data_IF_043356961663
#
_entry.id   IF_043356961663
#
_cell.length_a   1.000
_cell.length_b   1.000
_cell.length_c   1.000
_cell.angle_alpha   90.00
_cell.angle_beta   90.00
_cell.angle_gamma   90.00
#
_symmetry.space_group_name_H-M   'P 1'
#
loop_
_entity.id
_entity.type
_entity.pdbx_description
1 polymer ?
#
# COMPACT_ATOMS: atom_id res chain seq x y z
N UNK A 1 4.25 8.70 -9.35
CA UNK A 1 4.58 6.96 -9.26
C UNK A 1 2.82 6.87 -9.16
N UNK A 2 2.02 7.54 -8.07
CA UNK A 2 0.63 6.61 -7.55
C UNK A 2 0.01 6.73 -8.64
N UNK A 3 -0.11 6.91 -10.26
CA UNK A 3 -0.69 6.05 -11.02
C UNK A 3 -0.36 5.39 -11.50
N UNK A 4 1.31 4.58 -11.63
CA UNK A 4 1.39 3.35 -11.69
C UNK A 4 0.93 2.10 -10.61
N UNK A 5 0.98 2.74 -9.20
CA UNK A 5 -0.20 1.74 -8.22
C UNK A 5 -1.30 1.63 -8.49
N UNK A 6 -2.28 2.90 -8.93
CA UNK A 6 -3.50 2.70 -9.52
C UNK A 6 -3.89 1.65 -10.88
N UNK A 7 -3.19 1.66 -11.59
CA UNK A 7 -2.92 0.52 -12.95
C UNK A 7 -2.76 -0.55 -12.52
N UNK A 8 -1.73 -0.88 -11.49
CA UNK A 8 -1.51 -1.95 -10.75
C UNK A 8 -2.50 -2.67 -10.41
N UNK A 9 -3.38 -1.90 -9.20
CA UNK A 9 -4.69 -2.38 -8.48
C UNK A 9 -5.96 -2.69 -9.30
N UNK A 10 -5.79 -1.96 -10.46
CA UNK A 10 -6.84 -1.43 -11.50
C UNK A 10 -7.00 -2.80 -12.34
N UNK A 11 -5.70 -3.42 -12.49
CA UNK A 11 -5.02 -4.40 -13.40
C UNK A 11 -5.67 -5.80 -12.44
N UNK A 12 -4.96 -5.80 -11.15
CA UNK A 12 -5.54 -6.96 -10.22
C UNK A 12 -7.33 -6.88 -10.24
N UNK A 13 -7.74 -6.04 -9.81
CA UNK A 13 -8.94 -6.01 -9.77
C UNK A 13 -9.81 -6.79 -11.24
N UNK A 14 -9.71 -6.42 -12.06
CA UNK A 14 -9.77 -6.65 -14.10
C UNK A 14 -9.43 -8.09 -14.12
N UNK A 15 -8.49 -8.84 -13.46
CA UNK A 15 -8.07 -9.57 -13.38
C UNK A 15 -8.46 -11.06 -11.95
N UNK A 16 -9.34 -10.55 -11.45
CA UNK A 16 -9.93 -10.98 -10.15
C UNK A 16 -9.11 -12.09 -9.25
N UNK A 17 -7.64 -11.07 -9.26
CA UNK A 17 -7.00 -11.51 -7.95
C UNK A 17 -7.42 -10.59 -6.72
N UNK A 18 -6.90 -9.30 -7.10
CA UNK A 18 -8.15 -8.26 -6.10
C UNK A 18 -9.61 -8.19 -5.59
N UNK A 19 -9.70 -7.74 -4.63
CA UNK A 19 -11.31 -7.65 -4.32
C UNK A 19 -11.79 -6.52 -5.55
N UNK A 20 -12.97 -6.25 -5.46
CA UNK A 20 -13.29 -4.76 -6.26
C UNK A 20 -13.56 -3.81 -5.40
N UNK A 21 -12.45 -3.18 -5.55
CA UNK A 21 -12.05 -1.59 -4.98
C UNK A 21 -12.03 -0.41 -5.43
N UNK A 22 -12.44 0.62 -5.48
CA UNK A 22 -11.54 1.58 -6.29
C UNK A 22 -9.86 1.93 -5.82
N UNK A 23 -9.88 1.65 -7.00
CA UNK A 23 -8.18 1.95 -7.27
C UNK A 23 -7.68 3.10 -7.28
N UNK A 24 -7.86 4.64 -7.67
CA UNK A 24 -7.20 5.66 -7.19
C UNK A 24 -8.08 6.22 -5.85
N UNK A 25 -8.42 5.62 -4.75
CA UNK A 25 -8.50 5.93 -3.58
C UNK A 25 -7.69 4.99 -3.09
N UNK A 26 -7.45 3.24 -3.25
CA UNK A 26 -6.33 2.51 -3.02
C UNK A 26 -5.08 2.96 -3.00
N UNK A 27 -5.11 3.08 -4.55
CA UNK A 27 -3.71 3.96 -4.74
C UNK A 27 -3.18 5.01 -3.61
N UNK A 28 -3.99 6.22 -3.45
CA UNK A 28 -3.32 7.09 -2.84
C UNK A 28 -3.47 6.83 -1.40
N UNK A 29 -4.12 5.98 -0.64
CA UNK A 29 -3.96 5.60 0.58
C UNK A 29 -2.82 5.30 0.82
N UNK A 30 -2.36 4.03 -0.08
CA UNK A 30 -1.24 3.35 0.05
C UNK A 30 0.39 4.33 -0.34
N UNK A 31 0.30 5.17 -1.20
CA UNK A 31 1.15 6.19 -1.33
C UNK A 31 1.50 7.19 -0.26
N UNK A 32 0.65 7.43 0.79
CA UNK A 32 0.20 8.35 1.34
C UNK A 32 0.74 7.09 2.90
N UNK A 33 0.80 6.58 2.77
CA UNK A 33 1.16 5.50 3.92
C UNK A 33 2.74 5.16 3.96
N UNK A 34 3.13 5.31 2.60
CA UNK A 34 4.37 4.57 2.02
C UNK A 34 5.16 5.93 2.12
N UNK A 35 4.52 6.83 1.83
CA UNK A 35 5.69 8.31 2.34
C UNK A 35 5.58 8.87 4.14
N UNK A 36 4.44 8.59 4.58
CA UNK A 36 4.60 8.59 6.52
C UNK A 36 5.33 7.86 7.20
N UNK A 37 5.61 6.60 6.34
CA UNK A 37 5.87 5.27 6.60
C UNK A 37 8.12 5.90 6.96
N UNK A 38 7.88 6.28 5.23
CA UNK A 38 9.34 6.33 4.94
C UNK A 38 9.99 7.38 5.68
N UNK A 39 8.98 8.87 6.12
CA UNK A 39 9.64 10.11 6.89
C UNK A 39 10.12 9.32 8.29
N UNK A 40 9.32 8.90 9.11
CA UNK A 40 9.59 7.82 10.21
C UNK A 40 10.68 7.12 10.56
N UNK A 41 10.40 6.65 9.42
CA UNK A 41 12.23 5.87 9.31
C UNK A 41 13.11 7.08 9.20
N UNK A 42 13.22 7.81 8.59
CA UNK A 42 14.42 8.87 8.17
C UNK A 42 14.39 9.59 9.08
N UNK A 43 13.64 9.79 9.86
CA UNK A 43 13.66 10.90 11.05
C UNK A 43 13.84 10.02 12.49
N UNK A 44 14.19 8.52 12.51
CA UNK A 44 14.57 7.75 13.80
C UNK A 44 13.34 7.55 14.73
N UNK A 45 11.85 7.74 14.39
CA UNK A 45 10.96 7.36 14.73
C UNK A 45 11.33 5.65 16.05
N UNK A 46 11.25 5.40 16.97
CA UNK A 46 11.54 4.70 17.98
C UNK A 46 10.31 3.80 17.33
N UNK A 47 10.63 2.44 17.21
CA UNK A 47 9.85 1.27 16.70
C UNK A 47 9.59 1.11 14.96
N UNK A 48 10.09 2.00 14.41
CA UNK A 48 10.20 2.37 12.84
C UNK A 48 11.58 1.72 12.11
N UNK A 49 11.68 0.32 11.88
CA UNK A 49 12.39 0.42 10.67
C UNK A 49 12.36 -0.19 9.42
N UNK A 50 12.95 -0.15 8.21
CA UNK A 50 12.61 -0.69 6.94
C UNK A 50 11.97 -1.35 7.15
N UNK A 51 12.62 -2.67 8.31
CA UNK A 51 11.57 -3.88 7.88
C UNK A 51 10.54 -3.79 8.39
N UNK A 52 10.25 -3.26 9.76
CA UNK A 52 8.49 -2.91 10.17
C UNK A 52 7.92 -2.21 8.77
N UNK A 53 8.69 -1.09 8.17
CA UNK A 53 7.70 -0.22 7.43
C UNK A 53 7.39 -1.25 6.16
N UNK A 54 8.25 -2.27 5.86
CA UNK A 54 7.63 -3.33 4.90
C UNK A 54 6.75 -4.14 5.26
N UNK A 55 6.45 -4.64 6.88
CA UNK A 55 5.80 -5.54 7.16
C UNK A 55 4.17 -4.97 7.38
N UNK A 56 4.32 -3.49 7.62
CA UNK A 56 2.81 -2.42 7.48
C UNK A 56 2.42 -2.50 6.29
N UNK A 57 3.02 -2.07 5.28
CA UNK A 57 2.69 -2.24 3.60
C UNK A 57 2.09 -3.55 3.07
N UNK A 58 2.76 -4.26 3.51
CA UNK A 58 1.95 -5.92 3.29
C UNK A 58 0.71 -6.06 3.92
N UNK A 59 0.96 -6.17 5.08
CA UNK A 59 -0.58 -5.91 5.89
C UNK A 59 -1.61 -5.38 5.26
N UNK A 60 -1.44 -3.88 4.91
CA UNK A 60 -2.36 -3.01 3.88
C UNK A 60 -3.07 -3.86 2.88
N UNK A 61 -1.74 -4.38 2.03
CA UNK A 61 -1.70 -4.90 0.55
C UNK A 61 -2.88 -6.32 0.83
N UNK A 62 -2.92 -6.89 2.05
CA UNK A 62 -3.88 -8.19 2.76
C UNK A 62 -4.97 -7.74 2.85
N UNK A 63 -4.72 -6.85 3.29
CA UNK A 63 -6.14 -6.35 4.50
C UNK A 63 -7.14 -5.38 3.30
N UNK A 64 -6.78 -4.66 2.15
CA UNK A 64 -7.31 -3.76 1.62
C UNK A 64 -7.67 -4.79 0.13
N UNK A 65 -6.56 -5.25 -0.43
CA UNK A 65 -6.64 -5.81 -1.21
C UNK A 65 -6.89 -7.78 -1.82
N UNK A 66 -6.47 -8.36 -0.81
CA UNK A 66 -6.47 -9.55 -0.98
C UNK A 66 -7.80 -10.33 -0.30
N UNK A 67 -8.52 -11.10 -1.23
CA UNK A 67 -9.99 -11.63 -0.78
C UNK A 67 -9.57 -12.77 0.16
N UNK A 68 -10.23 -12.82 1.55
CA UNK A 68 -10.17 -13.72 2.24
C UNK A 68 -10.48 -15.27 1.93
#
# INVERSE_FOLDING_TARGET
WRETVERIVRRGVKQGVFRDVDAAETALRFTALTDGLAIQVLTGAQQLSPDVMRQILIQFVESELVKP
#
